data_IF_749091454176
#
_entry.id   IF_749091454176
#
_cell.length_a   1.000
_cell.length_b   1.000
_cell.length_c   1.000
_cell.angle_alpha   90.00
_cell.angle_beta   90.00
_cell.angle_gamma   90.00
#
_symmetry.space_group_name_H-M   'P 1'
#
loop_
_entity.id
_entity.type
_entity.pdbx_description
1 polymer ?
#
# COMPACT_ATOMS: atom_id res chain seq x y z
N UNK A 1 -6.96 10.14 -13.52
CA UNK A 1 -6.56 8.92 -13.98
C UNK A 1 -7.86 8.38 -14.49
N UNK A 2 -7.87 7.68 -15.30
CA UNK A 2 -8.93 6.43 -15.85
C UNK A 2 -8.51 5.25 -15.78
N UNK A 3 -9.49 4.11 -15.79
CA UNK A 3 -9.37 2.95 -15.77
C UNK A 3 -8.00 2.51 -16.09
N UNK A 4 -7.61 2.48 -17.19
CA UNK A 4 -6.97 2.07 -18.34
C UNK A 4 -5.37 3.03 -17.61
N UNK A 5 -5.18 3.65 -17.49
CA UNK A 5 -4.08 4.33 -16.68
C UNK A 5 -3.94 4.22 -15.43
N UNK A 6 -5.01 3.45 -14.42
CA UNK A 6 -4.79 3.30 -13.31
C UNK A 6 -4.13 1.42 -13.71
N UNK A 7 -4.55 0.94 -14.17
CA UNK A 7 -4.35 -0.15 -15.03
C UNK A 7 -2.78 -0.41 -15.27
N UNK A 8 -2.46 0.22 -16.04
CA UNK A 8 -1.19 0.77 -16.63
C UNK A 8 -0.11 0.73 -15.19
N UNK A 9 -0.37 1.63 -14.71
CA UNK A 9 0.19 2.16 -13.57
C UNK A 9 0.80 0.81 -12.49
N UNK A 10 -0.42 0.18 -12.42
CA UNK A 10 -0.45 -1.12 -11.34
C UNK A 10 0.66 -2.19 -11.80
N UNK A 11 0.34 -2.38 -12.91
CA UNK A 11 1.57 -3.17 -14.15
C UNK A 11 2.44 -2.95 -13.96
N UNK A 12 2.67 -2.08 -13.77
CA UNK A 12 4.22 -0.95 -14.07
C UNK A 12 5.09 -1.47 -12.93
N UNK A 13 3.93 -0.96 -12.15
CA UNK A 13 4.58 -0.97 -10.29
C UNK A 13 5.17 -2.89 -10.16
N UNK A 14 4.07 -3.51 -10.49
CA UNK A 14 4.38 -4.19 -10.62
C UNK A 14 5.25 -4.96 -11.07
N UNK A 15 5.70 -4.83 -12.01
CA UNK A 15 7.22 -5.47 -12.67
C UNK A 15 8.50 -4.58 -11.76
N UNK A 16 8.32 -3.38 -11.44
CA UNK A 16 9.22 -2.55 -10.78
C UNK A 16 9.61 -3.42 -9.25
N UNK A 17 8.69 -4.18 -8.91
CA UNK A 17 8.31 -4.94 -7.50
C UNK A 17 9.11 -6.16 -7.24
N UNK A 18 9.07 -6.50 -8.91
CA UNK A 18 10.11 -7.67 -9.48
C UNK A 18 10.97 -7.85 -10.09
N UNK A 19 11.78 -6.42 -10.15
CA UNK A 19 13.08 -6.35 -11.05
C UNK A 19 12.88 -6.68 -12.08
N UNK A 20 11.41 -6.49 -12.69
CA UNK A 20 11.36 -6.89 -14.31
C UNK A 20 11.68 -5.85 -14.81
N UNK A 21 12.42 -6.23 -16.28
CA UNK A 21 12.90 -4.78 -17.06
C UNK A 21 11.36 -4.13 -17.79
N UNK A 22 11.33 -2.98 -17.67
CA UNK A 22 10.79 -1.98 -18.09
C UNK A 22 9.72 -1.92 -16.99
N UNK A 23 9.56 -2.06 -15.61
CA UNK A 23 8.98 -1.73 -14.67
C UNK A 23 9.42 -0.19 -13.94
N UNK A 24 8.56 0.43 -13.36
CA UNK A 24 8.45 1.71 -12.80
C UNK A 24 7.54 1.85 -11.12
N UNK A 25 7.97 2.37 -10.90
CA UNK A 25 7.80 2.55 -9.49
C UNK A 25 5.98 3.48 -9.40
N UNK A 26 5.14 3.05 -8.68
CA UNK A 26 3.69 4.14 -8.97
C UNK A 26 4.12 5.22 -8.35
N UNK A 27 3.86 6.49 -8.62
CA UNK A 27 3.81 7.72 -8.48
C UNK A 27 2.22 8.06 -8.41
N UNK A 28 1.48 7.84 -7.63
CA UNK A 28 -0.01 8.20 -7.13
C UNK A 28 -0.28 9.75 -6.37
N UNK A 29 0.79 10.25 -6.49
CA UNK A 29 0.46 11.73 -5.62
C UNK A 29 -0.10 12.32 -6.37
N UNK A 30 -1.11 13.28 -6.03
CA UNK A 30 -2.13 13.66 -6.82
C UNK A 30 -3.10 12.82 -7.86
N UNK A 31 -3.03 12.01 -7.74
CA UNK A 31 -3.85 11.02 -8.47
C UNK A 31 -5.44 11.30 -7.90
N UNK A 32 -6.46 11.24 -9.02
CA UNK A 32 -7.69 10.90 -8.52
C UNK A 32 -8.37 9.90 -8.51
N UNK A 33 -8.35 9.06 -7.64
CA UNK A 33 -8.85 7.71 -7.09
C UNK A 33 -10.42 7.86 -6.42
N UNK A 34 -11.00 8.78 -6.25
CA UNK A 34 -12.24 8.23 -6.09
C UNK A 34 -13.55 7.02 -7.22
N UNK A 35 -13.54 6.00 -6.66
CA UNK A 35 -14.17 5.25 -7.97
C UNK A 35 -13.34 4.31 -7.96
N UNK A 36 -12.27 4.83 -7.83
CA UNK A 36 -11.36 3.44 -8.84
C UNK A 36 -11.28 2.25 -8.38
N UNK A 37 -11.11 0.86 -8.93
CA UNK A 37 -10.81 -0.17 -8.65
C UNK A 37 -9.57 -0.90 -8.29
N UNK A 38 -9.50 -0.52 -6.88
CA UNK A 38 -7.55 -1.06 -6.80
C UNK A 38 -8.01 -2.40 -6.05
N UNK A 39 -8.61 -3.16 -5.74
CA UNK A 39 -8.68 -5.05 -5.82
C UNK A 39 -7.65 -5.24 -6.46
N UNK A 40 -6.90 -6.31 -5.72
CA UNK A 40 -5.89 -7.02 -5.83
C UNK A 40 -4.27 -6.66 -5.81
N UNK A 41 -4.51 -5.04 -5.80
CA UNK A 41 -3.27 -4.17 -6.13
C UNK A 41 -2.20 -4.70 -4.83
N UNK A 42 -1.18 -4.26 -5.14
CA UNK A 42 -0.11 -4.20 -4.42
C UNK A 42 0.64 -2.76 -4.65
N UNK A 43 0.57 -1.91 -3.63
CA UNK A 43 1.07 -0.53 -3.83
C UNK A 43 2.18 -0.32 -2.85
N UNK A 44 2.83 -1.34 -2.41
CA UNK A 44 4.30 -0.95 -1.53
C UNK A 44 4.82 -0.91 -1.87
N UNK A 45 5.72 0.36 -1.34
CA UNK A 45 6.95 1.30 -1.89
C UNK A 45 6.46 2.46 -2.93
N UNK A 46 4.66 2.49 -3.05
CA UNK A 46 4.41 3.14 -4.55
C UNK A 46 4.40 4.86 -3.32
N UNK A 47 4.55 5.90 -4.13
CA UNK A 47 3.60 7.30 -3.71
C UNK A 47 2.63 7.35 -4.16
N UNK A 48 1.88 7.13 -2.96
CA UNK A 48 0.09 7.10 -2.50
C UNK A 48 -0.04 8.44 -2.06
N UNK A 49 -1.34 8.69 -2.58
CA UNK A 49 -2.12 9.68 -2.39
C UNK A 49 -2.47 10.18 -1.01
N UNK A 50 -2.38 11.17 -0.59
CA UNK A 50 -3.26 11.35 1.21
C UNK A 50 -4.15 12.56 1.07
N UNK A 51 -4.20 13.17 -0.29
CA UNK A 51 -5.64 14.03 -0.46
C UNK A 51 -6.64 13.64 -0.29
N UNK A 52 -7.78 14.32 -0.63
CA UNK A 52 -8.68 13.68 -0.71
C UNK A 52 -9.27 13.30 -2.09
N UNK A 53 -8.44 13.03 -3.22
CA UNK A 53 -8.49 12.64 -4.25
C UNK A 53 -8.45 11.13 -3.85
N UNK A 54 -7.31 10.76 -2.95
CA UNK A 54 -6.93 9.51 -2.83
C UNK A 54 -7.46 8.70 -1.54
N UNK A 55 -9.16 9.03 -1.99
CA UNK A 55 -10.48 8.34 -0.86
C UNK A 55 -11.20 7.43 -1.54
N UNK A 56 -12.07 7.00 -1.20
CA UNK A 56 -13.36 6.40 -1.53
C UNK A 56 -13.13 5.35 -3.24
N UNK A 57 -11.53 5.24 -3.03
CA UNK A 57 -11.79 3.57 -3.92
C UNK A 57 -11.65 2.74 -3.36
N UNK A 58 -11.95 1.50 -4.19
CA UNK A 58 -12.50 0.36 -3.74
C UNK A 58 -10.82 -0.54 -3.82
N UNK A 59 -10.96 -1.42 -2.78
CA UNK A 59 -9.88 -2.20 -2.19
C UNK A 59 -10.42 -3.52 -1.83
N UNK A 60 -9.34 -4.30 -1.34
CA UNK A 60 -9.63 -5.71 -0.84
C UNK A 60 -8.68 -5.09 0.54
N UNK A 61 -8.90 -6.56 1.51
CA UNK A 61 -7.80 -6.59 2.51
C UNK A 61 -6.82 -6.24 2.58
N UNK A 62 -6.41 -6.91 1.19
CA UNK A 62 -4.69 -6.92 1.16
C UNK A 62 -3.94 -5.43 1.00
N UNK A 63 -4.56 -4.60 0.48
CA UNK A 63 -4.13 -3.11 0.39
C UNK A 63 -4.56 -2.74 1.92
N UNK A 64 -5.57 -3.25 2.40
CA UNK A 64 -5.63 -2.45 4.16
C UNK A 64 -4.47 -3.42 4.79
N UNK A 65 -4.00 -4.01 4.77
CA UNK A 65 -2.66 -4.63 5.80
C UNK A 65 -1.89 -3.99 5.14
N UNK A 66 -1.71 -3.36 4.13
CA UNK A 66 -0.22 -2.80 3.50
C UNK A 66 -0.47 -1.34 3.85
N UNK A 67 -1.44 -0.89 3.94
CA UNK A 67 -1.30 0.43 4.98
C UNK A 67 -1.35 0.64 5.76
N UNK A 68 -1.77 -0.59 7.18
CA UNK A 68 -1.72 -0.40 8.04
C UNK A 68 -0.11 -0.64 8.33
N UNK A 69 0.60 -1.92 7.55
CA UNK A 69 1.89 -2.03 8.07
C UNK A 69 2.73 -0.89 7.81
N UNK A 70 2.83 -0.20 6.77
CA UNK A 70 3.10 1.61 6.44
C UNK A 70 3.16 1.98 7.71
N UNK A 71 2.08 1.97 8.32
CA UNK A 71 1.19 2.79 9.49
C UNK A 71 2.50 2.65 10.79
N UNK A 72 2.96 1.61 10.90
CA UNK A 72 3.21 0.93 11.68
C UNK A 72 4.84 1.51 11.82
N UNK A 73 5.63 1.45 10.92
CA UNK A 73 7.10 1.64 10.15
C UNK A 73 7.48 2.96 10.64
N UNK A 74 5.97 4.31 11.46
CA UNK A 74 5.99 5.40 11.35
C UNK A 74 6.05 5.64 13.19
N UNK A 75 7.51 6.60 13.02
CA UNK A 75 7.38 7.20 14.67
C UNK A 75 6.75 8.34 15.09
N UNK A 76 6.13 8.34 15.66
CA UNK A 76 4.96 9.19 16.39
C UNK A 76 4.95 8.51 18.37
N UNK A 77 4.16 9.87 18.76
CA UNK A 77 3.92 9.90 20.26
C UNK A 77 2.86 8.91 20.01
N UNK A 78 2.97 7.32 20.69
CA UNK A 78 1.70 6.69 20.69
C UNK A 78 0.99 6.45 21.97
N UNK A 79 0.48 7.46 22.20
CA UNK A 79 0.02 7.25 23.77
C UNK A 79 -1.47 7.17 23.82
N UNK A 80 -2.27 6.51 22.48
CA UNK A 80 -3.21 5.97 22.63
C UNK A 80 -3.31 4.30 22.15
N UNK A 81 -2.40 3.86 21.89
CA UNK A 81 -1.77 2.82 21.59
C UNK A 81 -2.02 1.96 20.23
N UNK A 82 -2.03 3.18 19.19
CA UNK A 82 -2.71 2.46 17.67
C UNK A 82 -1.91 1.60 16.93
N UNK A 83 -0.70 1.80 17.60
CA UNK A 83 0.22 0.45 16.85
C UNK A 83 0.11 -1.15 17.14
N UNK A 84 -0.30 -1.13 18.52
CA UNK A 84 -0.74 -1.88 19.36
C UNK A 84 -2.15 -2.71 18.58
N UNK A 85 -3.06 -1.89 18.46
CA UNK A 85 -4.51 -2.43 18.12
C UNK A 85 -4.16 -2.65 16.85
N UNK A 86 -3.51 -2.22 15.45
CA UNK A 86 -3.53 -2.12 14.12
C UNK A 86 -2.39 -3.48 13.80
N UNK A 87 -1.77 -3.70 15.02
CA UNK A 87 -0.41 -4.64 14.83
C UNK A 87 -0.77 -6.05 14.19
N UNK A 88 -1.95 -6.73 14.87
CA UNK A 88 -2.41 -8.09 14.34
C UNK A 88 -2.52 -8.28 12.73
N UNK A 89 -3.41 -6.76 12.30
CA UNK A 89 -3.40 -6.83 11.04
C UNK A 89 -2.39 -6.19 9.72
N UNK A 90 -1.73 -5.59 10.37
CA UNK A 90 -0.10 -4.79 9.80
C UNK A 90 0.41 -6.39 9.47
N UNK A 91 0.66 -7.65 10.67
CA UNK A 91 1.39 -8.28 10.28
C UNK A 91 0.91 -9.15 9.15
N UNK A 92 -0.25 -9.45 8.89
CA UNK A 92 -0.77 -9.96 7.84
C UNK A 92 -0.43 -9.41 6.68
N UNK A 93 0.08 -8.36 6.29
CA UNK A 93 0.62 -7.85 4.91
C UNK A 93 1.62 -8.50 4.73
N UNK A 94 1.90 -8.96 3.56
CA UNK A 94 2.94 -9.65 2.89
C UNK A 94 4.45 -9.30 2.75
N UNK A 95 4.44 -8.21 3.36
CA UNK A 95 6.13 -7.14 3.64
C UNK A 95 5.56 -6.86 4.92
N UNK A 96 5.08 -7.61 5.87
CA UNK A 96 5.25 -7.43 6.70
C UNK A 96 6.74 -7.91 7.77
N UNK A 97 7.50 -9.13 7.29
CA UNK A 97 8.79 -9.30 7.57
C UNK A 97 9.86 -8.63 6.68
N UNK A 98 9.71 -8.03 5.79
CA UNK A 98 10.18 -6.73 5.21
C UNK A 98 10.47 -5.62 6.24
N UNK A 99 9.38 -5.10 6.70
CA UNK A 99 9.55 -4.09 7.28
C UNK A 99 9.28 -4.45 9.37
N UNK A 100 9.79 -5.22 9.16
CA UNK A 100 10.33 -5.26 10.76
C UNK A 100 9.35 -6.32 11.67
N UNK A 101 8.13 -5.84 11.14
CA UNK A 101 6.90 -6.03 11.84
C UNK A 101 6.46 -7.46 12.42
N UNK A 102 7.18 -8.89 12.11
CA UNK A 102 7.29 -9.79 12.35
C UNK A 102 8.16 -10.41 11.95
N UNK A 103 8.64 -11.40 12.64
CA UNK A 103 9.56 -12.30 12.70
C UNK A 103 9.24 -13.13 11.64
N UNK A 104 10.34 -14.01 10.77
CA UNK A 104 10.61 -14.51 9.59
C UNK A 104 9.86 -15.79 10.19
N UNK A 105 8.77 -16.47 9.32
CA UNK A 105 8.47 -17.48 10.07
C UNK A 105 9.21 -19.26 9.43
N UNK A 106 9.36 -19.55 10.23
CA UNK A 106 9.61 -21.01 9.92
C UNK A 106 8.63 -21.54 8.94
#
# INVERSE_FOLDING_TARGET
MNSEEIKNVLELHKKWLNNEQGGERADLRGAFLCGADLRGADLDFSCFPLWCGGSRFKCDTKLVYQLLAHICTLEFDDTEGIKDLIMPFAQKSHRAVDLGLKEESE
#
